data_IF_295635935157
#
_entry.id   IF_295635935157
#
_cell.length_a   1.000
_cell.length_b   1.000
_cell.length_c   1.000
_cell.angle_alpha   90.00
_cell.angle_beta   90.00
_cell.angle_gamma   90.00
#
_symmetry.space_group_name_H-M   'P 1'
#
loop_
_entity.id
_entity.type
_entity.pdbx_description
1 polymer ?
#
# COMPACT_ATOMS: atom_id res chain seq x y z
N UNK A 1 -10.30 -0.54 -2.41
CA UNK A 1 -10.91 -0.38 -0.56
C UNK A 1 -10.22 0.03 0.18
N UNK A 2 -10.33 1.14 0.97
CA UNK A 2 -9.41 1.70 1.79
C UNK A 2 -9.38 0.42 2.95
N UNK A 3 -7.93 0.79 3.73
CA UNK A 3 -8.12 -0.68 4.96
C UNK A 3 -7.81 0.30 6.19
N UNK A 4 -8.31 -0.21 7.30
CA UNK A 4 -8.23 0.57 8.64
C UNK A 4 -7.05 -0.13 8.92
N UNK A 5 -5.99 0.42 9.37
CA UNK A 5 -5.17 0.03 10.72
C UNK A 5 -6.00 -0.03 12.09
N UNK A 6 -5.71 -1.55 12.63
CA UNK A 6 -6.84 -1.91 14.02
C UNK A 6 -7.05 -0.72 15.34
N UNK A 7 -6.45 0.05 15.23
CA UNK A 7 -6.81 1.02 16.17
C UNK A 7 -7.57 2.58 15.80
N UNK A 8 -7.80 1.73 14.90
CA UNK A 8 -8.95 3.12 13.54
C UNK A 8 -8.28 4.64 13.63
N UNK A 9 -6.98 4.68 13.56
CA UNK A 9 -6.75 6.00 13.34
C UNK A 9 -5.97 6.52 11.96
N UNK A 10 -5.27 5.44 11.51
CA UNK A 10 -5.01 5.06 10.01
C UNK A 10 -6.00 4.63 9.12
N UNK A 11 -6.06 5.05 7.90
CA UNK A 11 -6.53 4.05 6.13
C UNK A 11 -5.52 4.45 5.44
N UNK A 12 -4.96 3.22 5.07
CA UNK A 12 -4.36 3.28 4.13
C UNK A 12 -5.37 2.92 2.77
N UNK A 13 -4.75 3.61 1.52
CA UNK A 13 -5.47 3.36 0.02
C UNK A 13 -4.97 3.67 -0.72
N UNK A 14 -5.56 3.20 -2.27
CA UNK A 14 -5.46 4.06 -3.45
C UNK A 14 -5.95 5.03 -3.84
N UNK A 15 -4.89 5.92 -4.14
CA UNK A 15 -5.31 7.70 -4.99
C UNK A 15 -5.15 7.40 -6.66
N UNK A 16 -6.16 8.06 -7.34
CA UNK A 16 -5.69 8.48 -8.42
C UNK A 16 -5.31 9.76 -8.30
N UNK A 17 -3.90 9.84 -8.84
CA UNK A 17 -3.11 11.05 -8.81
C UNK A 17 -2.95 11.27 -10.18
N UNK A 18 -3.20 13.23 -10.14
CA UNK A 18 -2.95 13.56 -11.49
C UNK A 18 -2.25 13.62 -11.65
N UNK A 19 -1.96 13.80 -13.55
CA UNK A 19 -0.60 13.86 -14.42
C UNK A 19 0.22 12.21 -14.60
N UNK A 20 -0.50 11.27 -13.84
CA UNK A 20 -0.03 10.24 -14.31
C UNK A 20 -0.64 9.70 -15.19
N UNK A 21 -0.13 8.41 -16.05
CA UNK A 21 -1.20 7.74 -16.84
C UNK A 21 -2.07 6.87 -16.76
N UNK A 22 -3.39 7.15 -18.01
CA UNK A 22 -5.18 7.08 -17.63
C UNK A 22 -4.98 5.57 -17.24
N UNK A 23 -4.17 4.80 -17.35
CA UNK A 23 -4.23 3.37 -17.45
C UNK A 23 -3.75 2.91 -16.38
N UNK A 24 -2.47 3.76 -15.68
CA UNK A 24 -2.07 3.19 -14.52
C UNK A 24 -1.83 4.43 -13.29
N UNK A 25 -3.45 5.11 -12.96
CA UNK A 25 -3.21 6.01 -12.46
C UNK A 25 -3.14 5.79 -10.80
N UNK A 26 -3.20 4.73 -9.97
CA UNK A 26 -3.36 4.47 -8.73
C UNK A 26 -2.04 4.27 -8.17
N UNK A 27 -2.00 5.10 -6.61
CA UNK A 27 -0.65 5.10 -5.90
C UNK A 27 -1.01 5.28 -4.49
N UNK A 28 -0.43 4.45 -3.63
CA UNK A 28 -0.49 4.71 -2.43
C UNK A 28 -0.77 5.75 -1.41
N UNK A 29 -1.82 5.49 -0.67
CA UNK A 29 -1.57 6.65 0.30
C UNK A 29 -1.90 6.38 2.00
N UNK A 30 -1.78 6.77 3.25
CA UNK A 30 -2.10 6.80 4.55
C UNK A 30 -3.04 8.29 4.45
N UNK A 31 -4.35 8.13 5.25
CA UNK A 31 -4.68 8.62 6.14
C UNK A 31 -5.16 8.72 7.45
N UNK A 32 -4.24 10.17 7.86
CA UNK A 32 -4.18 9.86 9.63
C UNK A 32 -5.91 10.76 9.72
N UNK A 33 -6.65 9.84 10.34
CA UNK A 33 -8.12 10.22 10.91
C UNK A 33 -7.94 11.24 11.92
N UNK A 34 -7.54 12.00 12.78
CA UNK A 34 -7.24 12.79 13.69
C UNK A 34 -6.72 13.95 13.17
N UNK A 35 -6.04 14.08 12.10
CA UNK A 35 -5.76 15.61 11.15
C UNK A 35 -6.12 15.73 10.17
N UNK A 36 -6.38 14.33 9.30
CA UNK A 36 -7.28 14.78 7.93
C UNK A 36 -6.14 14.34 6.81
N UNK A 37 -4.15 14.47 7.45
CA UNK A 37 -3.63 14.72 6.41
C UNK A 37 -3.55 13.36 5.80
N UNK A 38 -3.00 13.23 4.50
CA UNK A 38 -2.59 12.27 3.61
C UNK A 38 -1.16 12.37 3.58
N UNK A 39 -0.53 10.83 3.30
CA UNK A 39 0.88 10.90 3.22
C UNK A 39 0.73 9.95 2.42
N UNK A 40 1.66 10.18 0.80
CA UNK A 40 2.18 9.58 -0.09
C UNK A 40 3.31 8.50 0.09
N UNK A 41 2.51 7.34 -0.36
CA UNK A 41 4.10 6.25 0.31
C UNK A 41 4.75 6.14 -0.73
N UNK A 42 5.99 5.73 -0.68
CA UNK A 42 7.32 5.78 -1.63
C UNK A 42 7.16 4.67 -2.94
N UNK A 43 5.98 4.04 -3.25
CA UNK A 43 6.17 3.38 -3.98
C UNK A 43 5.97 3.75 -5.83
N UNK A 44 6.81 4.13 -6.40
CA UNK A 44 6.22 5.06 -7.70
C UNK A 44 5.61 4.28 -8.48
N UNK A 45 5.65 2.75 -8.71
CA UNK A 45 4.39 1.89 -9.39
C UNK A 45 2.82 2.26 -9.27
N UNK A 46 2.10 2.01 -10.46
CA UNK A 46 0.91 1.90 -10.12
C UNK A 46 -0.03 0.41 -9.38
N UNK A 47 -0.59 0.96 -8.24
CA UNK A 47 -0.81 -0.38 -7.35
C UNK A 47 -2.31 -0.15 -7.52
N UNK A 48 -3.22 -1.01 -8.51
CA UNK A 48 -4.41 -0.84 -8.47
C UNK A 48 -4.95 -2.00 -7.31
N UNK A 49 -3.94 -2.89 -7.10
CA UNK A 49 -4.74 -3.56 -5.71
C UNK A 49 -4.97 -3.14 -4.65
N UNK A 50 -5.08 -4.36 -3.54
CA UNK A 50 -5.82 -4.18 -1.92
C UNK A 50 -3.92 -4.05 -1.39
N UNK A 51 -4.27 -2.69 -0.55
CA UNK A 51 -3.06 -2.60 0.43
C UNK A 51 -3.78 -3.16 1.75
N UNK A 52 -2.82 -3.51 2.44
CA UNK A 52 -3.11 -4.40 3.78
C UNK A 52 -1.73 -3.87 5.26
N UNK A 53 -2.12 -3.54 6.48
CA UNK A 53 -1.09 -3.30 7.36
C UNK A 53 -0.86 -5.04 7.90
N UNK A 54 0.83 -4.81 7.74
CA UNK A 54 1.25 -6.02 8.62
C UNK A 54 1.59 -5.54 10.20
N UNK A 55 1.84 -4.20 10.59
CA UNK A 55 1.79 -3.49 11.76
C UNK A 55 1.76 -2.18 11.48
N UNK A 56 1.35 -1.43 12.74
CA UNK A 56 0.91 -0.26 13.04
C UNK A 56 1.69 1.37 12.19
N UNK A 57 2.76 0.47 11.24
CA UNK A 57 4.11 1.48 10.85
C UNK A 57 3.79 0.67 9.57
N UNK A 58 3.85 -0.78 8.72
CA UNK A 58 3.95 -1.23 8.14
C UNK A 58 2.85 -1.44 6.84
N UNK A 59 2.97 -1.35 5.65
CA UNK A 59 2.06 -1.44 4.36
C UNK A 59 2.06 -2.14 3.74
N UNK A 60 1.53 -3.11 3.56
CA UNK A 60 1.87 -4.60 2.73
C UNK A 60 1.12 -4.29 1.17
N UNK A 61 1.42 -4.77 0.33
CA UNK A 61 0.35 -4.93 -1.37
C UNK A 61 1.51 -5.52 -2.25
N UNK A 62 0.08 -5.84 -3.18
CA UNK A 62 1.24 -6.75 -4.24
C UNK A 62 0.86 -6.10 -5.53
N UNK A 63 1.83 -6.09 -6.28
CA UNK A 63 2.45 -6.08 -7.74
C UNK A 63 2.44 -7.02 -8.59
N UNK A 64 2.21 -7.33 -10.11
CA UNK A 64 2.32 -7.90 -11.04
C UNK A 64 3.37 -8.66 -10.47
N UNK A 65 3.92 -10.33 -10.92
CA UNK A 65 5.16 -10.87 -10.87
C UNK A 65 4.69 -11.97 -11.85
N UNK A 66 5.93 -12.04 -12.10
CA UNK A 66 5.99 -13.66 -12.84
C UNK A 66 5.05 -14.95 -13.35
N UNK A 67 5.14 -14.91 -11.61
CA UNK A 67 4.26 -16.26 -11.40
C UNK A 67 2.95 -15.76 -10.56
N UNK A 68 1.87 -14.74 -11.21
CA UNK A 68 1.13 -13.77 -10.57
C UNK A 68 1.62 -12.56 -9.62
N UNK A 69 1.36 -12.92 -8.62
CA UNK A 69 1.79 -11.09 -7.61
C UNK A 69 2.84 -11.62 -6.85
N UNK A 70 3.81 -10.43 -6.67
CA UNK A 70 4.62 -10.58 -5.48
C UNK A 70 4.46 -9.41 -4.98
N UNK A 71 4.68 -9.64 -3.71
CA UNK A 71 3.98 -9.03 -2.24
C UNK A 71 5.82 -7.81 -2.29
N UNK A 72 4.99 -6.93 -1.54
CA UNK A 72 5.80 -5.85 -1.77
C UNK A 72 5.56 -4.77 0.24
N UNK A 73 6.39 -4.67 0.70
CA UNK A 73 6.30 -3.44 1.80
C UNK A 73 6.85 -2.32 2.09
N UNK A 74 6.09 -1.35 2.81
CA UNK A 74 7.37 0.07 3.00
C UNK A 74 6.60 0.74 3.94
N UNK A 75 6.91 1.56 4.88
CA UNK A 75 6.96 2.14 5.96
C UNK A 75 5.50 3.30 5.37
N UNK A 76 4.58 3.30 6.29
CA UNK A 76 3.41 4.12 6.00
C UNK A 76 3.55 5.42 6.14
N UNK A 77 4.35 6.06 6.89
CA UNK A 77 4.93 7.03 6.69
C UNK A 77 5.77 7.81 5.16
N UNK A 78 5.67 7.40 4.33
CA UNK A 78 6.35 7.32 3.26
C UNK A 78 7.46 7.67 3.00
N UNK A 79 8.07 7.14 4.06
CA UNK A 79 9.85 7.19 4.00
C UNK A 79 10.51 5.55 3.93
N UNK A 80 11.77 5.69 3.33
CA UNK A 80 12.37 4.62 2.78
C UNK A 80 11.72 4.16 1.21
N UNK A 81 12.19 2.75 0.74
CA UNK A 81 11.88 2.49 -0.52
C UNK A 81 11.40 1.12 -0.33
N UNK A 82 10.03 0.92 -1.22
CA UNK A 82 9.59 0.00 -0.96
C UNK A 82 10.70 -1.54 -1.04
N UNK A 83 10.25 -3.14 -0.72
CA UNK A 83 11.16 -3.99 -0.36
C UNK A 83 9.97 -4.90 -0.85
N UNK A 84 10.69 -5.74 -1.94
CA UNK A 84 9.76 -7.15 -1.92
C UNK A 84 9.91 -8.33 -1.04
N UNK A 85 9.05 -9.11 -0.33
CA UNK A 85 8.93 -9.51 1.05
C UNK A 85 8.93 -10.98 0.57
N UNK A 86 7.52 -11.38 -0.86
CA UNK A 86 7.55 -12.41 -1.04
C UNK A 86 7.50 -12.84 -2.75
N UNK A 87 7.91 -13.50 -3.60
CA UNK A 87 7.43 -13.80 -4.47
C UNK A 87 6.35 -15.02 -4.64
N UNK A 88 5.44 -14.58 -6.16
CA UNK A 88 4.21 -15.24 -5.91
C UNK A 88 3.18 -15.91 -4.72
N UNK A 89 3.37 -14.79 -4.21
CA UNK A 89 2.34 -14.77 -2.98
C UNK A 89 1.20 -14.17 -2.59
N UNK A 90 0.30 -14.92 -3.82
CA UNK A 90 -1.04 -14.15 -4.02
C UNK A 90 -2.67 -14.47 -3.12
N UNK A 91 -1.66 -14.69 -1.92
CA UNK A 91 -3.14 -14.67 -0.73
C UNK A 91 -2.04 -14.82 0.59
N UNK A 92 -1.53 -14.22 1.47
CA UNK A 92 -1.15 -13.71 2.04
C UNK A 92 -2.19 -13.54 3.63
N UNK A 93 -1.94 -14.50 4.38
CA UNK A 93 -2.68 -13.96 5.83
C UNK A 93 -1.53 -13.25 6.95
N UNK A 94 -1.72 -12.55 7.47
CA UNK A 94 -0.76 -12.07 8.95
C UNK A 94 -1.37 -12.76 10.24
N UNK A 95 -0.77 -13.09 10.90
CA UNK A 95 -1.43 -14.05 12.26
C UNK A 95 -0.61 -13.09 13.44
N UNK A 96 -1.93 -12.78 14.13
CA UNK A 96 -1.06 -11.87 15.40
C UNK A 96 0.02 -12.79 16.44
#
# INVERSE_FOLDING_TARGET
MPVPLPDGTHIAYKKRVKGLPKDAPWHLYVLDLRTMRETALAEPRSVDDQAVWRDDQTVVYALPGDYGADLYSLPSDGTDTPRRLLTAGVSPVYLD
#
